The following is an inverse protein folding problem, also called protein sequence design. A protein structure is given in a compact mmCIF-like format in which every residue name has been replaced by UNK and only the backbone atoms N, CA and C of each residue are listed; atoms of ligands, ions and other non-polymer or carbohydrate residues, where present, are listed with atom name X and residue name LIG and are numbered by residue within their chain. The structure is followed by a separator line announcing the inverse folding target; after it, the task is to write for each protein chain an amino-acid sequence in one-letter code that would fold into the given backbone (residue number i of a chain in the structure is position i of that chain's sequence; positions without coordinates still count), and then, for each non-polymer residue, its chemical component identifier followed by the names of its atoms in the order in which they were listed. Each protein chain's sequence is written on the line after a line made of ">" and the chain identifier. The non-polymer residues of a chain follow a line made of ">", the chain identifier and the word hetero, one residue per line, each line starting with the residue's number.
data_IF_704540817032
#
_entry.id   IF_704540817032
#
_cell.length_a   1.000
_cell.length_b   1.000
_cell.length_c   1.000
_cell.angle_alpha   90.00
_cell.angle_beta   90.00
_cell.angle_gamma   90.00
#
_symmetry.space_group_name_H-M   'P 1'
#
loop_
_entity.id
_entity.type
_entity.pdbx_description
1 polymer ?
#
# COMPACT_ATOMS: atom_id res chain seq x y z
N UNK A 1 -16.46 31.32 -44.74
CA UNK A 1 -16.11 31.51 -44.08
C UNK A 1 -17.61 30.53 -43.16
N UNK A 2 -16.77 29.42 -42.79
CA UNK A 2 -17.68 28.27 -42.08
C UNK A 2 -17.22 27.74 -41.07
N UNK A 3 -17.64 28.20 -39.95
CA UNK A 3 -18.00 27.60 -38.63
C UNK A 3 -17.61 26.12 -38.33
N UNK A 4 -17.15 25.69 -37.88
CA UNK A 4 -17.10 24.31 -37.18
C UNK A 4 -17.10 23.99 -35.62
N UNK A 5 -18.25 23.99 -34.88
CA UNK A 5 -18.41 23.56 -33.90
C UNK A 5 -18.26 22.43 -33.50
N UNK A 6 -17.05 22.36 -32.96
CA UNK A 6 -16.22 21.04 -32.35
C UNK A 6 -17.02 20.67 -30.67
N UNK A 7 -18.45 19.57 -30.36
CA UNK A 7 -19.00 19.21 -29.65
C UNK A 7 -18.38 18.29 -28.90
N UNK A 8 -17.83 18.73 -27.98
CA UNK A 8 -16.58 17.90 -26.94
C UNK A 8 -18.03 17.17 -26.27
N UNK A 9 -18.05 15.98 -26.44
CA UNK A 9 -18.62 14.40 -25.77
C UNK A 9 -17.87 14.37 -24.43
N UNK A 10 -18.47 15.03 -23.61
CA UNK A 10 -18.38 14.67 -21.70
C UNK A 10 -18.81 13.39 -21.77
N UNK A 11 -17.62 12.10 -21.97
CA UNK A 11 -17.80 11.05 -21.20
C UNK A 11 -18.38 11.51 -19.84
N UNK A 12 -19.09 10.58 -19.62
CA UNK A 12 -19.53 10.28 -17.94
C UNK A 12 -18.72 9.34 -17.49
N UNK A 13 -17.74 9.22 -16.65
CA UNK A 13 -17.17 8.01 -15.97
C UNK A 13 -18.43 7.63 -14.71
N UNK A 14 -19.11 6.66 -14.79
CA UNK A 14 -20.08 5.91 -14.46
C UNK A 14 -19.29 5.52 -12.82
N UNK A 15 -19.38 5.88 -11.65
CA UNK A 15 -18.93 6.05 -10.76
C UNK A 15 -20.04 4.84 -9.82
N UNK A 16 -19.20 3.60 -10.17
CA UNK A 16 -19.88 2.50 -9.00
C UNK A 16 -20.27 2.94 -7.88
N UNK A 17 -21.23 2.72 -7.40
CA UNK A 17 -21.28 3.27 -5.80
C UNK A 17 -21.25 1.78 -4.85
N UNK A 18 -19.61 2.07 -4.39
CA UNK A 18 -19.54 1.12 -3.52
C UNK A 18 -20.37 1.31 -2.62
N UNK A 19 -20.77 0.59 -1.63
CA UNK A 19 -22.01 0.85 -0.84
C UNK A 19 -21.45 0.71 0.41
N UNK A 20 -21.14 1.64 1.28
CA UNK A 20 -20.39 1.78 2.05
C UNK A 20 -21.64 1.16 3.42
N UNK A 21 -21.81 0.35 3.57
CA UNK A 21 -22.45 -0.50 5.14
C UNK A 21 -21.29 -0.65 5.77
N UNK A 22 -21.81 0.12 7.23
CA UNK A 22 -21.37 0.28 8.29
C UNK A 22 -19.88 -0.05 8.42
N UNK A 23 -19.76 1.09 8.48
CA UNK A 23 -18.64 2.07 9.01
C UNK A 23 -18.76 2.75 10.16
N UNK A 24 -19.16 2.64 11.24
CA UNK A 24 -19.34 3.30 12.44
C UNK A 24 -17.85 4.11 12.73
N UNK A 25 -17.58 5.56 12.25
CA UNK A 25 -16.19 5.82 12.70
C UNK A 25 -16.08 6.32 14.41
N UNK A 26 -15.52 4.99 15.15
CA UNK A 26 -15.21 5.05 16.47
C UNK A 26 -13.76 6.21 15.99
N UNK A 27 -13.73 7.37 16.39
CA UNK A 27 -12.87 8.14 16.48
C UNK A 27 -12.18 7.92 17.65
N UNK A 28 -11.16 7.33 17.75
CA UNK A 28 -10.25 7.27 18.24
C UNK A 28 -8.95 8.07 18.02
N UNK A 29 -8.57 9.35 18.28
CA UNK A 29 -7.67 10.25 18.13
C UNK A 29 -6.35 9.29 18.25
N UNK A 30 -5.81 9.66 16.87
CA UNK A 30 -4.10 9.16 16.61
C UNK A 30 -3.33 9.09 17.60
N UNK A 31 -3.02 8.23 18.51
CA UNK A 31 -1.54 8.95 19.15
C UNK A 31 -0.46 9.09 18.34
N UNK A 32 0.09 10.59 18.96
CA UNK A 32 1.71 10.92 18.20
C UNK A 32 2.50 10.12 18.60
N UNK A 33 2.66 9.95 16.96
CA UNK A 33 4.21 8.74 17.34
C UNK A 33 5.15 9.19 17.41
N UNK A 34 6.33 8.95 18.57
CA UNK A 34 7.64 9.19 19.11
C UNK A 34 8.49 9.38 17.75
N UNK A 35 8.55 11.15 18.36
CA UNK A 35 9.91 11.75 17.69
C UNK A 35 11.47 10.59 18.16
N UNK A 36 11.72 10.06 17.11
CA UNK A 36 13.07 9.06 17.38
C UNK A 36 14.26 9.87 16.53
N UNK A 37 15.01 10.69 17.48
CA UNK A 37 16.30 10.95 16.82
C UNK A 37 16.65 10.28 16.50
N UNK A 38 17.51 10.00 15.16
CA UNK A 38 18.59 9.41 14.48
C UNK A 38 19.98 9.44 15.19
N UNK A 39 20.54 8.40 16.04
CA UNK A 39 22.08 8.64 16.23
C UNK A 39 23.23 7.24 15.74
N UNK A 40 23.50 7.45 15.03
CA UNK A 40 24.92 6.55 14.69
C UNK A 40 24.86 5.48 15.71
N UNK A 41 25.38 4.17 15.02
CA UNK A 41 26.32 3.12 15.38
C UNK A 41 26.72 2.60 14.29
N UNK A 42 28.13 2.44 14.30
CA UNK A 42 28.99 1.86 14.07
C UNK A 42 28.94 0.29 14.17
N UNK A 43 29.67 -0.53 13.81
CA UNK A 43 30.84 -1.39 13.78
C UNK A 43 30.61 -3.03 13.55
N UNK A 44 31.61 -3.73 12.48
CA UNK A 44 32.04 -5.04 12.50
C UNK A 44 31.48 -6.04 11.89
N UNK A 45 32.61 -6.41 10.78
CA UNK A 45 33.14 -7.35 10.48
C UNK A 45 32.38 -8.95 10.66
N UNK A 46 32.80 -9.93 9.42
CA UNK A 46 33.05 -10.43 9.45
C UNK A 46 33.73 -12.08 8.15
N UNK A 47 34.96 -11.68 8.31
CA UNK A 47 35.69 -12.70 6.97
C UNK A 47 35.43 -14.27 7.43
N UNK A 48 35.02 -14.78 6.20
CA UNK A 48 35.29 -16.50 6.29
C UNK A 48 35.34 -17.41 4.86
N UNK A 49 35.94 -17.40 3.70
CA UNK A 49 36.34 -18.80 3.27
C UNK A 49 35.35 -19.63 2.24
N UNK A 50 35.53 -18.87 1.55
CA UNK A 50 34.82 -20.01 0.03
C UNK A 50 35.52 -20.83 -0.05
N UNK A 51 35.06 -22.42 -0.05
CA UNK A 51 35.13 -23.69 -0.20
C UNK A 51 34.60 -23.82 -1.24
N UNK A 52 35.90 -24.82 -2.44
CA UNK A 52 34.84 -25.01 -3.22
C UNK A 52 34.75 -26.76 -3.38
N UNK A 53 33.68 -27.18 -4.19
CA UNK A 53 33.76 -28.49 -4.78
C UNK A 53 33.27 -29.70 -3.70
N UNK A 54 32.47 -30.82 -4.73
CA UNK A 54 31.45 -31.86 -4.98
C UNK A 54 30.56 -31.63 -5.79
N UNK A 55 30.68 -32.37 -6.57
CA UNK A 55 29.23 -33.08 -7.38
C UNK A 55 29.67 -34.45 -7.30
N UNK A 56 28.17 -35.19 -7.80
CA UNK A 56 27.25 -37.03 -6.94
C UNK A 56 26.34 -37.15 -6.05
N UNK A 57 25.89 -38.13 -6.13
CA UNK A 57 24.93 -38.79 -7.22
C UNK A 57 23.72 -38.91 -6.93
N UNK A 58 22.49 -39.50 -7.83
CA UNK A 58 21.20 -40.16 -7.71
C UNK A 58 21.24 -41.33 -6.29
N UNK A 59 20.24 -40.90 -5.80
CA UNK A 59 19.67 -42.17 -4.82
C UNK A 59 17.96 -41.69 -4.32
N UNK A 60 17.28 -42.82 -5.28
CA UNK A 60 15.54 -42.64 -5.09
C UNK A 60 15.17 -43.10 -4.12
N UNK A 61 14.25 -42.25 -2.97
CA UNK A 61 13.73 -43.29 -1.64
C UNK A 61 12.27 -42.83 -1.72
N UNK A 62 11.82 -43.48 -2.04
CA UNK A 62 9.74 -43.51 -1.69
C UNK A 62 9.98 -43.33 0.02
N UNK A 63 8.61 -43.12 0.31
CA UNK A 63 8.02 -43.08 1.86
C UNK A 63 8.56 -42.09 2.69
N UNK A 64 7.64 -40.99 3.12
CA UNK A 64 6.91 -41.35 4.09
C UNK A 64 5.86 -39.70 4.01
N UNK A 65 4.83 -39.84 4.00
CA UNK A 65 3.96 -38.55 4.32
C UNK A 65 3.87 -37.91 5.50
N UNK A 66 4.85 -36.82 5.66
CA UNK A 66 5.09 -35.59 6.39
C UNK A 66 3.79 -34.65 5.92
N UNK A 67 2.69 -35.52 6.89
CA UNK A 67 1.49 -34.39 6.82
C UNK A 67 2.14 -33.45 7.55
N UNK A 68 2.01 -32.19 7.23
CA UNK A 68 2.09 -30.85 7.15
C UNK A 68 1.52 -30.63 8.46
N UNK A 69 2.29 -30.38 9.53
CA UNK A 69 1.11 -30.42 11.20
C UNK A 69 0.77 -29.13 11.04
N UNK A 70 -0.53 -29.40 10.45
CA UNK A 70 -1.57 -27.90 10.34
C UNK A 70 -1.64 -28.19 11.74
N UNK A 71 -0.87 -27.39 12.36
CA UNK A 71 -0.50 -26.39 13.81
C UNK A 71 -2.05 -26.27 13.87
N UNK A 72 -3.29 -26.91 14.51
CA UNK A 72 -4.09 -25.79 14.59
C UNK A 72 -4.03 -25.30 15.97
N UNK A 73 -3.39 -24.10 15.33
CA UNK A 73 -3.07 -22.78 16.17
C UNK A 73 -4.32 -22.49 16.74
N UNK A 74 -4.91 -23.29 18.10
CA UNK A 74 -5.96 -22.12 18.46
C UNK A 74 -5.38 -20.99 18.68
N UNK A 75 -6.35 -20.18 18.39
CA UNK A 75 -5.97 -18.57 18.57
C UNK A 75 -6.51 -18.35 19.87
N UNK A 76 -5.18 -18.45 21.17
CA UNK A 76 -4.97 -17.85 22.41
C UNK A 76 -5.10 -16.21 22.26
N UNK A 77 -5.74 -15.96 23.33
CA UNK A 77 -5.34 -14.55 23.40
C UNK A 77 -4.55 -13.68 22.96
N UNK A 78 -2.92 -13.85 23.14
CA UNK A 78 -2.06 -13.06 22.10
C UNK A 78 -2.27 -12.71 20.94
N UNK A 79 -2.56 -14.24 20.77
CA UNK A 79 -2.90 -14.56 18.96
C UNK A 79 -3.79 -13.30 18.46
N UNK A 80 -4.84 -13.56 19.09
CA UNK A 80 -6.08 -12.71 18.99
C UNK A 80 -5.95 -11.12 19.06
N UNK A 81 -4.96 -10.82 20.15
CA UNK A 81 -5.13 -9.37 20.08
C UNK A 81 -3.91 -8.98 19.09
N UNK A 82 -2.49 -9.48 18.68
CA UNK A 82 -2.01 -9.32 17.15
C UNK A 82 -2.71 -9.43 16.20
N UNK A 83 -3.50 -10.22 15.91
CA UNK A 83 -4.79 -10.10 14.62
C UNK A 83 -5.68 -9.18 14.71
N UNK A 84 -5.89 -8.77 15.72
CA UNK A 84 -6.77 -7.33 15.94
C UNK A 84 -5.97 -5.86 15.77
N UNK A 85 -4.68 -6.26 16.28
CA UNK A 85 -3.47 -5.43 15.94
C UNK A 85 -3.17 -5.02 14.09
N UNK A 86 -3.17 -6.11 13.53
CA UNK A 86 -2.88 -6.55 12.11
C UNK A 86 -4.28 -5.96 10.68
N UNK A 87 -5.47 -6.45 11.42
CA UNK A 87 -6.66 -5.86 11.23
C UNK A 87 -6.96 -4.36 11.23
N UNK A 88 -6.48 -4.16 12.47
CA UNK A 88 -6.78 -1.87 12.63
C UNK A 88 -5.77 -1.55 11.83
N UNK A 89 -4.69 -1.75 11.83
CA UNK A 89 -3.48 -1.41 10.79
C UNK A 89 -3.74 -1.58 9.22
N UNK A 90 -4.36 -2.86 8.58
CA UNK A 90 -4.88 -2.67 7.27
C UNK A 90 -5.96 -1.73 7.30
N UNK A 91 -6.83 -1.53 7.72
CA UNK A 91 -7.89 -0.74 7.86
C UNK A 91 -7.05 0.76 7.49
N UNK A 92 -6.61 1.14 8.64
CA UNK A 92 -5.86 2.24 8.32
C UNK A 92 -5.08 2.62 7.02
N UNK A 93 -4.68 1.58 6.31
CA UNK A 93 -4.04 1.53 4.86
C UNK A 93 -5.06 1.98 4.32
N UNK A 94 -5.86 1.20 4.01
CA UNK A 94 -7.24 1.56 3.42
C UNK A 94 -7.53 3.67 3.47
N UNK A 95 -7.93 3.34 4.54
CA UNK A 95 -8.01 4.95 4.89
C UNK A 95 -7.35 6.12 4.24
N UNK A 96 -5.58 5.32 4.39
CA UNK A 96 -4.81 6.60 4.13
C UNK A 96 -4.92 6.20 2.59
N UNK A 97 -5.23 5.30 1.37
CA UNK A 97 -5.30 5.37 0.35
C UNK A 97 -6.27 5.76 -0.23
N UNK A 98 -7.45 5.89 0.69
CA UNK A 98 -8.81 6.77 -0.10
C UNK A 98 -8.35 8.16 0.12
N UNK A 99 -7.17 8.82 1.20
CA UNK A 99 -6.76 10.06 1.10
C UNK A 99 -5.77 10.42 -0.13
N UNK A 100 -5.30 9.28 0.02
CA UNK A 100 -4.23 9.14 -1.53
C UNK A 100 -5.06 9.60 -2.70
N UNK A 101 -6.29 8.83 -2.79
CA UNK A 101 -6.99 9.82 -4.48
C UNK A 101 -7.48 10.51 -4.11
N UNK A 102 -7.59 11.29 -3.02
CA UNK A 102 -7.65 12.76 -2.63
C UNK A 102 -7.41 13.69 -3.55
N UNK A 103 -6.43 13.60 -2.71
CA UNK A 103 -5.13 14.10 -2.85
C UNK A 103 -4.44 13.94 -5.07
N UNK A 104 -4.50 12.73 -5.55
CA UNK A 104 -4.37 12.69 -6.63
C UNK A 104 -5.73 13.55 -7.40
N UNK A 105 -7.05 13.19 -6.91
CA UNK A 105 -7.81 14.25 -7.79
C UNK A 105 -7.53 15.75 -7.79
N UNK A 106 -7.22 16.02 -6.97
CA UNK A 106 -6.55 17.34 -6.01
C UNK A 106 -6.05 17.79 -7.34
N UNK A 107 -4.59 17.22 -7.49
CA UNK A 107 -3.41 17.38 -8.51
C UNK A 107 -4.27 17.38 -9.76
N UNK A 108 -4.87 16.55 -10.02
CA UNK A 108 -5.59 16.51 -11.59
C UNK A 108 -6.32 17.50 -11.91
N UNK A 109 -7.82 18.20 -10.68
CA UNK A 109 -7.93 19.87 -10.49
C UNK A 109 -6.97 20.70 -10.31
N UNK A 110 -6.24 20.60 -10.24
CA UNK A 110 -5.33 22.02 -10.26
C UNK A 110 -4.85 22.24 -11.74
N UNK A 111 -4.42 20.69 -12.53
CA UNK A 111 -3.45 20.69 -13.68
C UNK A 111 -4.74 21.12 -14.47
N UNK A 112 -6.05 20.76 -14.78
CA UNK A 112 -7.00 21.27 -15.52
C UNK A 112 -7.02 22.48 -15.52
N UNK A 113 -7.12 23.05 -14.11
CA UNK A 113 -7.27 24.98 -14.15
C UNK A 113 -6.22 25.20 -14.90
N UNK A 114 -5.32 25.23 -15.64
CA UNK A 114 -3.57 25.22 -15.39
C UNK A 114 -3.44 25.82 -17.32
N UNK A 115 -4.44 25.07 -17.96
CA UNK A 115 -4.32 24.91 -19.35
C UNK A 115 -3.65 24.34 -19.87
N UNK A 116 -2.68 24.22 -21.30
CA UNK A 116 -1.94 22.68 -21.36
C UNK A 116 -0.84 23.34 -22.10
N UNK A 117 -0.66 24.73 -21.67
CA UNK A 117 1.17 24.86 -22.07
C UNK A 117 2.14 26.30 -20.98
N UNK A 118 1.27 26.77 -19.99
CA UNK A 118 2.20 27.38 -19.20
C UNK A 118 2.39 27.17 -17.85
N UNK A 119 3.48 27.84 -17.46
CA UNK A 119 3.85 27.38 -16.22
C UNK A 119 2.68 27.85 -15.01
N UNK A 120 2.27 26.82 -14.38
CA UNK A 120 1.38 27.00 -13.39
C UNK A 120 1.01 28.40 -12.28
N UNK A 121 -0.36 29.01 -12.81
CA UNK A 121 -0.84 29.87 -11.56
C UNK A 121 -1.23 29.15 -10.78
N UNK A 122 -0.20 29.18 -9.56
CA UNK A 122 -0.83 28.17 -8.08
C UNK A 122 0.16 26.95 -8.55
N UNK A 123 1.59 27.23 -8.99
CA UNK A 123 2.49 26.07 -9.25
C UNK A 123 2.81 25.88 -7.30
N UNK A 124 2.70 26.57 -6.98
CA UNK A 124 2.98 26.72 -5.21
C UNK A 124 1.79 25.79 -4.53
N UNK A 125 0.36 25.88 -5.34
CA UNK A 125 -0.87 24.99 -4.72
C UNK A 125 -0.57 23.26 -5.19
N UNK A 126 -0.07 23.28 -6.63
CA UNK A 126 0.73 21.73 -6.92
C UNK A 126 1.55 21.09 -6.05
N UNK A 127 2.41 22.22 -5.76
CA UNK A 127 3.50 21.82 -5.10
C UNK A 127 3.31 21.58 -3.80
N UNK A 128 2.47 22.22 -2.70
CA UNK A 128 1.67 21.85 -1.97
C UNK A 128 1.15 20.36 -1.85
N UNK A 129 0.34 20.42 -2.72
CA UNK A 129 -0.51 18.99 -2.79
C UNK A 129 0.09 18.12 -3.20
N UNK A 130 1.42 18.13 -3.76
CA UNK A 130 2.35 16.98 -4.20
C UNK A 130 2.73 16.41 -3.03
N UNK A 131 3.72 17.66 -2.23
CA UNK A 131 4.15 17.14 -1.39
C UNK A 131 3.25 16.78 0.15
N UNK A 132 1.59 17.13 0.20
CA UNK A 132 1.01 16.89 1.08
C UNK A 132 0.85 14.66 0.51
N UNK A 133 0.66 14.90 -0.72
CA UNK A 133 0.29 13.16 -1.48
C UNK A 133 1.86 12.36 -1.30
N UNK A 134 2.93 13.08 -1.29
CA UNK A 134 3.99 12.12 -0.36
C UNK A 134 4.36 11.93 1.00
N UNK A 135 3.61 13.25 1.57
CA UNK A 135 3.58 12.24 3.25
C UNK A 135 2.28 11.68 3.45
N UNK A 136 1.48 11.70 3.13
CA UNK A 136 0.57 10.57 2.80
C UNK A 136 1.22 8.94 2.77
N UNK A 137 1.62 9.49 1.24
CA UNK A 137 2.55 7.89 0.92
C UNK A 137 3.73 7.26 2.03
N UNK A 138 4.27 8.11 2.66
CA UNK A 138 5.08 7.84 4.07
C UNK A 138 4.44 7.49 5.05
N UNK A 139 3.75 8.28 4.94
CA UNK A 139 2.88 7.47 6.23
C UNK A 139 2.26 5.88 5.88
N UNK A 140 1.26 5.83 4.74
CA UNK A 140 1.04 4.72 4.32
C UNK A 140 2.24 3.37 3.92
N UNK A 141 3.29 3.72 3.87
CA UNK A 141 4.55 2.72 4.28
C UNK A 141 4.96 2.30 5.48
N UNK A 142 4.62 3.46 6.18
CA UNK A 142 5.15 3.05 7.83
C UNK A 142 3.95 1.96 8.29
N UNK A 143 2.82 2.11 7.96
CA UNK A 143 1.78 1.67 8.77
C UNK A 143 1.61 -0.01 8.00
N UNK A 144 2.52 0.27 6.75
CA UNK A 144 2.50 -1.63 6.02
C UNK A 144 3.50 -2.38 6.37
N UNK A 145 5.06 -1.23 6.92
CA UNK A 145 5.72 -2.41 7.47
C UNK A 145 5.20 -2.90 8.72
N UNK A 146 4.94 -2.23 9.66
CA UNK A 146 4.45 -2.41 10.74
C UNK A 146 3.17 -3.62 10.30
N UNK A 147 2.65 -3.76 9.58
CA UNK A 147 1.51 -4.40 9.43
C UNK A 147 2.55 -5.63 9.06
N UNK A 148 3.30 -5.82 7.96
CA UNK A 148 3.90 -6.78 7.69
C UNK A 148 4.97 -7.52 9.00
N UNK A 149 5.52 -6.87 9.82
CA UNK A 149 6.20 -7.44 11.18
C UNK A 149 4.95 -8.26 11.55
N UNK A 150 4.06 -7.54 12.27
CA UNK A 150 2.76 -8.13 12.60
C UNK A 150 1.77 -9.89 12.29
N UNK A 151 2.10 -9.30 10.96
CA UNK A 151 1.71 -10.80 9.54
C UNK A 151 2.91 -11.56 10.11
N UNK A 152 4.00 -11.32 9.77
CA UNK A 152 5.06 -12.46 10.46
C UNK A 152 5.35 -12.93 11.66
N UNK A 153 4.86 -11.85 12.60
CA UNK A 153 5.13 -12.66 14.45
C UNK A 153 3.72 -13.37 14.75
N UNK A 154 2.38 -13.50 13.66
CA UNK A 154 1.36 -14.33 13.74
C UNK A 154 1.21 -15.40 12.53
N UNK A 155 2.18 -15.49 11.93
CA UNK A 155 1.81 -16.10 10.53
C UNK A 155 0.79 -16.20 10.02
N UNK A 156 0.67 -15.07 9.81
CA UNK A 156 -0.46 -14.46 8.55
C UNK A 156 -0.39 -15.00 7.50
N UNK A 157 -1.76 -15.79 6.83
CA UNK A 157 -1.76 -15.70 5.34
C UNK A 157 -1.75 -14.41 4.46
N UNK A 158 -2.22 -12.96 4.77
CA UNK A 158 -1.80 -11.83 4.66
C UNK A 158 -0.67 -11.74 4.44
N UNK A 159 0.63 -12.05 4.90
CA UNK A 159 2.10 -12.16 4.85
C UNK A 159 2.80 -11.58 3.17
N UNK A 160 1.77 -12.45 2.40
CA UNK A 160 2.37 -12.42 0.87
C UNK A 160 1.70 -11.14 0.04
N UNK A 161 0.41 -11.17 0.55
CA UNK A 161 -0.28 -9.55 -0.06
C UNK A 161 0.05 -8.43 0.64
N UNK A 162 0.43 -8.42 1.74
CA UNK A 162 1.33 -7.17 2.11
C UNK A 162 2.85 -7.20 1.76
N UNK A 163 3.40 -7.76 0.75
CA UNK A 163 4.53 -7.86 0.58
C UNK A 163 4.35 -7.31 -0.88
N UNK A 164 3.63 -7.90 -1.69
CA UNK A 164 3.13 -7.23 -3.29
C UNK A 164 2.36 -5.46 -2.53
N UNK A 165 2.37 -5.42 -1.78
CA UNK A 165 1.38 -4.02 -1.15
C UNK A 165 2.86 -2.81 -1.40
N UNK A 166 4.01 -3.42 -0.52
CA UNK A 166 5.68 -2.56 -0.59
C UNK A 166 6.17 -2.30 -1.58
N UNK A 167 5.51 -3.14 -2.43
CA UNK A 167 7.06 -3.24 -4.10
C UNK A 167 6.19 -1.80 -4.74
N UNK A 168 4.94 -1.38 -4.60
CA UNK A 168 4.04 -0.74 -5.50
C UNK A 168 4.24 0.44 -4.35
N UNK A 169 3.83 0.86 -3.62
CA UNK A 169 4.38 1.95 -3.07
C UNK A 169 6.18 2.76 -3.47
N UNK A 170 7.01 2.14 -3.20
CA UNK A 170 8.02 2.35 -3.73
C UNK A 170 8.12 3.29 -5.26
N UNK A 171 7.42 2.75 -6.15
CA UNK A 171 6.88 2.88 -7.31
C UNK A 171 6.28 4.27 -7.69
N UNK A 172 5.08 4.12 -6.48
CA UNK A 172 4.18 5.41 -6.60
C UNK A 172 4.59 6.68 -6.09
N UNK A 173 5.66 6.48 -5.26
CA UNK A 173 6.36 7.63 -4.59
C UNK A 173 7.09 8.07 -5.63
N UNK A 174 8.30 7.54 -6.55
CA UNK A 174 8.67 7.48 -7.44
C UNK A 174 7.90 8.39 -8.34
N UNK A 175 6.93 8.01 -8.81
CA UNK A 175 5.96 8.56 -9.23
C UNK A 175 5.61 9.67 -9.45
N UNK A 176 5.52 10.20 -7.83
CA UNK A 176 4.72 11.17 -7.49
C UNK A 176 6.09 11.99 -7.03
N UNK A 177 6.85 11.97 -7.12
CA UNK A 177 8.44 12.55 -7.36
C UNK A 177 8.73 13.34 -8.38
N UNK A 178 8.08 12.28 -9.66
CA UNK A 178 8.05 12.71 -11.09
C UNK A 178 7.73 13.68 -11.65
N UNK A 179 6.29 13.89 -10.88
CA UNK A 179 5.16 14.65 -11.53
C UNK A 179 5.91 16.19 -11.65
N UNK A 180 5.72 17.08 -12.79
CA UNK A 180 6.54 18.18 -13.11
C UNK A 180 5.46 19.40 -12.98
N UNK A 181 4.03 19.27 -12.90
CA UNK A 181 3.28 20.76 -12.42
C UNK A 181 2.55 20.75 -13.89
N UNK A 182 2.34 20.01 -14.82
CA UNK A 182 2.33 20.17 -16.18
C UNK A 182 0.93 19.24 -16.78
N UNK A 183 0.04 19.56 -17.02
CA UNK A 183 -0.92 18.56 -17.72
C UNK A 183 -0.28 17.25 -18.88
N UNK A 184 0.63 17.96 -19.99
CA UNK A 184 1.32 17.31 -21.08
C UNK A 184 2.14 15.81 -20.50
N UNK A 185 2.64 16.50 -19.12
CA UNK A 185 3.86 15.30 -18.36
C UNK A 185 3.04 14.57 -17.59
N UNK A 186 1.83 15.22 -16.30
CA UNK A 186 1.84 14.58 -15.44
C UNK A 186 0.59 13.67 -15.61
N UNK A 187 -0.38 13.98 -16.80
CA UNK A 187 -1.81 13.01 -16.93
C UNK A 187 -1.44 11.77 -17.04
N UNK A 188 -0.56 10.85 -17.64
CA UNK A 188 -0.66 9.96 -17.83
C UNK A 188 -0.29 9.43 -16.35
N UNK A 189 0.70 9.80 -15.68
CA UNK A 189 1.47 9.31 -14.44
C UNK A 189 0.62 9.45 -13.34
N UNK A 190 -0.14 10.62 -13.09
CA UNK A 190 -1.39 10.45 -12.32
C UNK A 190 -2.21 9.69 -12.58
N UNK A 191 -3.01 8.89 -13.99
CA UNK A 191 -3.83 8.44 -14.63
C UNK A 191 -3.11 6.97 -13.69
N UNK A 192 -1.74 6.48 -13.91
CA UNK A 192 -1.54 5.22 -13.26
C UNK A 192 -1.57 5.35 -11.97
N UNK A 193 -0.99 6.75 -10.88
CA UNK A 193 -1.48 6.73 -9.46
C UNK A 193 -2.42 6.29 -9.04
N UNK A 194 -3.63 6.27 -9.84
CA UNK A 194 -4.96 6.42 -9.44
C UNK A 194 -5.43 4.95 -9.70
N UNK A 195 -4.76 3.99 -10.91
CA UNK A 195 -4.80 2.75 -11.20
C UNK A 195 -4.19 1.73 -9.81
N UNK A 196 -3.05 2.08 -9.18
CA UNK A 196 -2.24 1.71 -8.82
C UNK A 196 -2.56 1.50 -7.16
N UNK A 197 -3.05 2.90 -6.77
CA UNK A 197 -3.71 2.98 -5.30
C UNK A 197 -5.03 2.15 -5.24
N UNK A 198 -6.04 2.09 -5.73
CA UNK A 198 -7.25 1.55 -6.15
C UNK A 198 -6.68 -0.03 -5.86
N UNK A 199 -5.95 -0.69 -6.66
CA UNK A 199 -5.80 -2.09 -7.13
C UNK A 199 -4.99 -2.35 -5.91
N UNK A 200 -3.83 -1.34 -5.10
CA UNK A 200 -3.32 -1.49 -3.49
C UNK A 200 -4.34 -1.78 -2.14
N UNK A 201 -5.43 -0.76 -3.06
CA UNK A 201 -6.79 -0.37 -2.04
C UNK A 201 -7.44 -1.93 -1.72
N UNK A 202 -7.50 -2.64 -2.80
CA UNK A 202 -8.28 -3.64 -3.53
C UNK A 202 -7.46 -4.82 -2.54
N UNK A 203 -6.11 -4.71 -2.70
CA UNK A 203 -5.19 -5.50 -1.97
C UNK A 203 -5.18 -6.11 -0.30
N UNK A 204 -5.09 -4.87 -0.38
CA UNK A 204 -5.58 -4.33 1.65
C UNK A 204 -6.63 -5.13 2.04
N UNK A 205 -7.86 -5.01 1.21
CA UNK A 205 -9.12 -5.38 0.92
C UNK A 205 -8.78 -7.00 1.06
N UNK A 206 -8.31 -7.79 0.46
CA UNK A 206 -8.13 -9.08 0.62
C UNK A 206 -7.18 -9.92 1.30
N UNK A 207 -6.09 -9.34 1.98
CA UNK A 207 -5.75 -8.93 2.99
C UNK A 207 -6.27 -8.88 4.45
N UNK A 208 -6.94 -8.01 4.55
CA UNK A 208 -7.80 -7.85 5.84
C UNK A 208 -8.75 -9.15 5.73
N UNK A 209 -9.88 -9.29 4.94
CA UNK A 209 -10.29 -10.98 5.09
C UNK A 209 -9.38 -11.87 6.23
N UNK A 210 -8.08 -11.99 4.82
CA UNK A 210 -7.31 -13.20 5.28
C UNK A 210 -6.69 -13.03 7.13
N UNK A 211 -6.59 -11.60 7.47
CA UNK A 211 -6.14 -11.71 8.96
C UNK A 211 -7.52 -11.91 9.76
N UNK A 212 -8.78 -11.15 9.16
CA UNK A 212 -9.74 -11.71 10.30
C UNK A 212 -10.32 -13.25 10.52
N UNK A 213 -9.72 -13.83 9.16
CA UNK A 213 -10.17 -15.34 9.02
C UNK A 213 -9.11 -16.15 9.88
N UNK A 214 -7.90 -15.33 10.53
CA UNK A 214 -6.96 -16.57 10.99
C UNK A 214 -7.58 -16.64 12.59
N UNK A 215 -8.40 -16.29 13.24
CA UNK A 215 -8.85 -16.80 14.46
C UNK A 215 -10.25 -17.44 14.38
N UNK A 216 -10.94 -17.36 13.25
CA UNK A 216 -12.30 -17.72 13.05
C UNK A 216 -12.12 -19.38 12.63
N UNK A 217 -10.89 -19.75 12.46
CA UNK A 217 -11.09 -21.38 12.46
C UNK A 217 -10.65 -22.37 13.43
N UNK A 218 -11.11 -21.92 14.75
CA UNK A 218 -10.80 -22.84 15.74
C UNK A 218 -12.52 -23.15 16.21
N UNK A 219 -13.51 -22.81 15.76
CA UNK A 219 -14.78 -23.24 16.31
C UNK A 219 -15.13 -24.68 15.44
N UNK A 220 -14.65 -25.84 15.49
CA UNK A 220 -15.37 -27.22 15.41
C UNK A 220 -15.18 -28.01 16.48
#
# INVERSE_FOLDING_TARGET
>A
MRSFSFMILLGAALAVPMTQKDYTSGETAMPNGPTGTLSEQQNSGRNSSSQQGGSQQAGSQEGSGQQSGASNATCNAATAEKVGQLSGGIRTNVAIQDQELKSIAALQTLLLSNGTNTAVPGASQYEAERQALLVIQQMGVEIRTQNQKIAAEVGSGASNGLKTVEFAQQSEISQVKSLQGTQQADSKTLALLVKEVVDGTNQNWVNLLVAEQQCKQVQV
#
